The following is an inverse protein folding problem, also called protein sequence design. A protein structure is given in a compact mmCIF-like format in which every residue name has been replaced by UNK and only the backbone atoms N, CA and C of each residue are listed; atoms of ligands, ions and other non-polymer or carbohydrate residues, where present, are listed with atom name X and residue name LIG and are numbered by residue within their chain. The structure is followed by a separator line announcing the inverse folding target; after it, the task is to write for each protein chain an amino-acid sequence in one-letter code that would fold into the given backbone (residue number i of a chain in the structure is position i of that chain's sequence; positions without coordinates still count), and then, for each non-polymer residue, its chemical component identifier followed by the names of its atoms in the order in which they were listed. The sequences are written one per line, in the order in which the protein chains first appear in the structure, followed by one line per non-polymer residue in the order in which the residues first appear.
data_IF_032019924071
#
_entry.id   IF_032019924071
#
_cell.length_a   1.000
_cell.length_b   1.000
_cell.length_c   1.000
_cell.angle_alpha   90.00
_cell.angle_beta   90.00
_cell.angle_gamma   90.00
#
_symmetry.space_group_name_H-M   'P 1'
#
loop_
_entity.id
_entity.type
_entity.pdbx_description
1 polymer ?
#
# COMPACT_ATOMS: atom_id res chain seq x y z
N UNK A 1 -16.02 -4.84 -21.10
CA UNK A 1 -16.04 -5.19 -19.65
C UNK A 1 -15.35 -3.83 -19.17
N UNK A 2 -15.56 -2.94 -17.95
CA UNK A 2 -14.86 -2.35 -17.32
C UNK A 2 -13.36 -2.76 -16.73
N UNK A 3 -12.67 -2.35 -16.77
CA UNK A 3 -10.85 -2.70 -16.69
C UNK A 3 -10.35 -2.07 -15.58
N UNK A 4 -9.78 -2.89 -14.61
CA UNK A 4 -8.86 -2.47 -13.22
C UNK A 4 -7.33 -2.25 -13.15
N UNK A 5 -6.83 -1.45 -13.08
CA UNK A 5 -5.14 -1.61 -13.22
C UNK A 5 -5.30 -1.59 -11.40
N UNK A 6 -3.88 -3.05 -10.90
CA UNK A 6 -3.92 -2.90 -9.49
C UNK A 6 -2.36 -3.30 -9.88
N UNK A 7 -2.21 -2.03 -9.05
CA UNK A 7 -0.66 -1.71 -8.95
C UNK A 7 -0.32 -2.60 -7.53
N UNK A 8 1.17 -3.24 -7.27
CA UNK A 8 1.28 -4.33 -6.82
C UNK A 8 0.32 -5.84 -6.43
N UNK A 9 0.02 -6.13 -7.80
CA UNK A 9 -0.95 -6.77 -7.65
C UNK A 9 -0.29 -8.44 -7.40
N UNK A 10 1.02 -8.48 -7.63
CA UNK A 10 1.59 -9.48 -7.20
C UNK A 10 1.45 -10.22 -5.53
N UNK A 11 1.49 -8.74 -4.85
CA UNK A 11 1.54 -9.06 -3.83
C UNK A 11 0.45 -9.80 -3.01
N UNK A 12 0.43 -9.62 -1.07
CA UNK A 12 -0.52 -10.53 -0.52
C UNK A 12 -2.06 -9.55 -0.98
N UNK A 13 -2.28 -8.42 -0.60
CA UNK A 13 -3.38 -7.85 -0.76
C UNK A 13 -3.33 -7.96 -2.13
N UNK A 14 -2.78 -7.48 -3.13
CA UNK A 14 -2.98 -7.05 -3.96
C UNK A 14 -3.87 -8.54 -5.60
N UNK A 15 -2.93 -9.80 -4.36
CA UNK A 15 -3.32 -10.86 -5.49
C UNK A 15 -5.01 -11.14 -4.89
N UNK A 16 -5.26 -11.20 -3.44
CA UNK A 16 -6.86 -10.94 -3.13
C UNK A 16 -7.23 -10.49 -4.05
N UNK A 17 -7.22 -9.19 -4.44
CA UNK A 17 -8.04 -8.00 -4.53
C UNK A 17 -7.69 -8.08 -6.04
N UNK A 18 -7.22 -8.60 -6.92
CA UNK A 18 -7.41 -9.61 -8.37
C UNK A 18 -8.45 -10.65 -8.52
N UNK A 19 -8.55 -11.35 -7.47
CA UNK A 19 -9.19 -12.51 -7.60
C UNK A 19 -10.61 -12.11 -7.83
N UNK A 20 -10.64 -11.25 -6.57
CA UNK A 20 -12.40 -10.96 -6.39
C UNK A 20 -12.77 -10.08 -7.71
N UNK A 21 -11.69 -9.32 -8.19
CA UNK A 21 -12.22 -8.22 -9.00
C UNK A 21 -12.55 -9.26 -10.19
N UNK A 22 -11.59 -10.18 -10.99
CA UNK A 22 -12.22 -11.68 -11.76
C UNK A 22 -13.32 -12.01 -11.42
N UNK A 23 -13.39 -12.55 -10.08
CA UNK A 23 -14.59 -12.80 -9.95
C UNK A 23 -16.00 -11.91 -10.12
N UNK A 24 -16.16 -10.94 -10.14
CA UNK A 24 -16.85 -9.84 -10.45
C UNK A 24 -17.31 -9.54 -11.91
N UNK A 25 -16.43 -10.30 -12.58
CA UNK A 25 -16.51 -9.87 -13.98
C UNK A 25 -15.57 -8.38 -13.95
N UNK A 26 -15.04 -7.94 -13.38
CA UNK A 26 -13.76 -6.68 -14.07
C UNK A 26 -12.99 -7.57 -15.36
N UNK A 27 -12.45 -6.76 -16.06
CA UNK A 27 -11.09 -7.45 -16.80
C UNK A 27 -9.93 -6.74 -15.59
N UNK A 28 -8.44 -7.35 -15.46
CA UNK A 28 -7.76 -6.89 -14.24
C UNK A 28 -6.28 -7.05 -15.15
N UNK A 29 -5.72 -5.41 -15.05
CA UNK A 29 -4.29 -5.74 -15.49
C UNK A 29 -3.80 -5.54 -14.39
N UNK A 30 -2.85 -6.24 -14.01
CA UNK A 30 -1.84 -5.99 -13.36
C UNK A 30 -0.46 -5.48 -13.23
N UNK A 31 -0.05 -4.49 -12.23
CA UNK A 31 1.48 -3.66 -12.85
C UNK A 31 2.54 -4.43 -11.10
N UNK A 32 3.42 -4.64 -11.26
CA UNK A 32 4.16 -5.22 -10.41
C UNK A 32 5.66 -5.19 -10.79
N UNK A 33 6.57 -5.09 -10.58
CA UNK A 33 7.90 -5.36 -10.17
C UNK A 33 8.75 -6.76 -9.68
N UNK A 34 8.09 -7.20 -9.17
CA UNK A 34 8.47 -8.36 -8.73
C UNK A 34 9.57 -8.44 -7.64
N UNK A 35 9.86 -7.33 -6.89
CA UNK A 35 10.75 -6.96 -6.12
C UNK A 35 10.83 -7.98 -4.78
N UNK A 36 12.16 -8.38 -5.07
CA UNK A 36 12.90 -9.22 -3.74
C UNK A 36 13.08 -8.23 -2.50
N UNK A 37 12.40 -8.79 -0.93
CA UNK A 37 12.54 -9.72 -0.80
C UNK A 37 11.17 -10.80 -1.22
N UNK A 38 9.97 -9.89 -1.64
CA UNK A 38 8.36 -10.29 -1.59
C UNK A 38 8.20 -11.61 -2.73
N UNK A 39 9.42 -11.24 -4.02
CA UNK A 39 9.14 -12.18 -4.63
C UNK A 39 10.02 -12.89 -5.07
N UNK A 40 11.09 -14.08 -4.33
CA UNK A 40 12.32 -14.24 -4.51
C UNK A 40 12.20 -15.22 -5.42
N UNK A 41 10.99 -15.60 -6.03
CA UNK A 41 11.48 -16.55 -7.22
C UNK A 41 10.63 -16.12 -8.41
N UNK A 42 10.07 -14.78 -8.23
CA UNK A 42 9.90 -14.21 -9.51
C UNK A 42 8.46 -14.28 -9.71
N UNK A 43 7.71 -14.26 -10.97
CA UNK A 43 5.94 -13.79 -11.01
C UNK A 43 5.68 -15.62 -10.36
N UNK A 44 4.34 -15.63 -9.29
CA UNK A 44 4.09 -16.26 -8.66
C UNK A 44 3.24 -17.36 -9.39
N UNK A 45 2.89 -18.36 -9.24
CA UNK A 45 2.23 -19.15 -9.58
C UNK A 45 0.44 -19.23 -9.39
N UNK A 46 0.19 -18.22 -8.52
CA UNK A 46 -1.25 -17.78 -8.19
C UNK A 46 -1.65 -16.63 -9.27
N UNK A 47 -0.74 -16.26 -9.72
CA UNK A 47 -1.43 -15.23 -10.61
C UNK A 47 -1.99 -15.84 -11.45
N UNK A 48 -3.98 -15.07 -11.50
CA UNK A 48 -4.59 -15.86 -12.61
C UNK A 48 -4.20 -15.82 -13.86
N UNK A 49 -4.50 -16.54 -14.88
CA UNK A 49 -4.19 -16.63 -16.40
C UNK A 49 -5.07 -15.81 -16.81
N UNK A 50 -5.80 -14.69 -16.23
CA UNK A 50 -7.12 -14.44 -17.17
C UNK A 50 -6.57 -12.99 -16.79
N UNK A 51 -5.22 -12.36 -16.27
CA UNK A 51 -4.96 -11.24 -15.68
C UNK A 51 -4.35 -10.69 -16.48
N UNK A 52 -3.67 -9.67 -17.18
CA UNK A 52 -3.04 -9.53 -17.88
C UNK A 52 -1.92 -8.74 -17.34
N UNK A 53 -0.48 -9.50 -17.29
CA UNK A 53 0.32 -9.21 -16.26
C UNK A 53 1.06 -8.18 -16.88
N UNK A 54 1.75 -6.88 -16.33
CA UNK A 54 2.66 -5.84 -16.96
C UNK A 54 3.57 -6.05 -15.45
N UNK A 55 5.20 -6.33 -16.08
CA UNK A 55 6.17 -6.38 -15.59
C UNK A 55 6.80 -4.90 -15.20
N UNK A 56 7.01 -3.96 -14.57
CA UNK A 56 6.94 -2.66 -14.30
C UNK A 56 7.06 -2.22 -13.21
N UNK A 57 8.01 -0.85 -12.76
CA UNK A 57 8.07 -0.42 -11.73
C UNK A 57 6.85 0.94 -11.81
N UNK A 58 6.41 0.90 -10.21
CA UNK A 58 5.48 1.85 -10.49
C UNK A 58 6.45 3.71 -10.10
N UNK A 59 7.47 3.87 -9.81
CA UNK A 59 8.21 4.76 -10.15
C UNK A 59 8.45 5.41 -11.41
N UNK A 60 8.10 4.40 -12.89
CA UNK A 60 8.99 5.30 -14.16
C UNK A 60 7.58 5.63 -14.56
N UNK A 61 7.92 6.31 -15.07
CA UNK A 61 6.57 7.22 -16.02
C UNK A 61 6.08 6.65 -16.62
N UNK A 62 6.54 6.31 -17.68
CA UNK A 62 6.38 5.60 -18.72
C UNK A 62 5.89 4.18 -18.66
N UNK A 63 6.04 3.71 -17.79
CA UNK A 63 5.60 2.44 -17.52
C UNK A 63 4.31 2.59 -16.81
N UNK A 64 3.66 3.40 -15.84
CA UNK A 64 2.40 4.23 -15.27
C UNK A 64 1.77 4.29 -16.74
N UNK A 65 2.39 5.39 -17.51
CA UNK A 65 1.38 5.86 -18.24
C UNK A 65 0.57 4.87 -19.05
N UNK A 66 1.82 3.18 -19.28
CA UNK A 66 0.50 2.55 -20.12
C UNK A 66 0.20 1.64 -19.34
N UNK A 67 0.82 1.60 -17.93
CA UNK A 67 -0.13 0.49 -17.70
C UNK A 67 -1.66 1.45 -17.42
N UNK A 68 -2.51 2.69 -17.29
CA UNK A 68 -3.32 3.04 -17.28
C UNK A 68 -4.09 3.11 -18.66
N UNK A 69 -3.47 3.17 -19.43
CA UNK A 69 -4.13 2.89 -20.85
C UNK A 69 -5.50 1.87 -20.77
N UNK A 70 -6.52 2.58 -20.93
CA UNK A 70 -7.88 1.81 -21.37
C UNK A 70 -8.75 1.50 -20.02
N UNK A 71 -7.93 2.36 -18.70
CA UNK A 71 -8.18 1.75 -17.89
C UNK A 71 -9.60 2.78 -16.91
N UNK A 72 -10.60 1.64 -16.39
CA UNK A 72 -11.54 2.36 -15.45
C UNK A 72 -11.44 2.70 -13.93
N UNK A 73 -10.68 1.92 -13.66
CA UNK A 73 -10.36 2.01 -11.96
C UNK A 73 -8.79 1.81 -11.40
N UNK A 74 -8.42 2.21 -11.24
CA UNK A 74 -7.24 1.76 -10.42
C UNK A 74 -7.07 1.55 -8.84
N UNK A 75 -6.71 0.33 -8.69
CA UNK A 75 -6.07 0.21 -6.75
C UNK A 75 -4.89 -0.19 -7.09
N UNK A 76 -4.68 0.94 -6.51
CA UNK A 76 -2.88 1.45 -6.35
C UNK A 76 -2.67 0.99 -4.47
N UNK A 77 -2.05 -0.51 -5.05
CA UNK A 77 -1.95 -1.39 -3.69
C UNK A 77 0.21 -1.22 -3.72
N UNK A 78 0.69 -0.96 -4.83
CA UNK A 78 2.19 -0.90 -4.64
C UNK A 78 2.88 -0.37 -3.68
N UNK A 79 3.50 -0.78 -2.33
CA UNK A 79 3.99 -0.07 -1.74
C UNK A 79 5.27 -0.69 -1.51
N UNK A 80 6.92 0.22 -0.99
CA UNK A 80 7.90 -0.01 -0.48
C UNK A 80 7.81 -0.31 1.73
N UNK A 81 7.85 -1.35 1.92
CA UNK A 81 8.12 -1.45 3.34
C UNK A 81 9.47 -2.65 4.01
N UNK A 82 10.60 -1.79 4.53
CA UNK A 82 11.51 -2.22 4.95
C UNK A 82 12.02 -1.74 5.93
N UNK A 83 13.31 -1.93 6.50
CA UNK A 83 13.81 -1.36 7.70
C UNK A 83 15.21 -0.76 7.36
N UNK A 84 15.37 -0.73 6.33
CA UNK A 84 16.68 -0.14 4.64
C UNK A 84 16.76 1.45 5.69
N UNK A 85 17.86 1.99 5.60
CA UNK A 85 17.93 3.51 5.30
C UNK A 85 17.79 3.94 4.23
N UNK A 86 16.94 3.56 3.30
CA UNK A 86 16.94 3.80 2.03
C UNK A 86 15.74 4.48 1.75
N UNK A 87 15.04 5.97 2.67
CA UNK A 87 14.35 6.74 2.37
C UNK A 87 14.11 7.38 0.69
N UNK A 88 14.79 7.39 -0.06
CA UNK A 88 14.19 7.98 -1.10
C UNK A 88 13.21 6.70 -1.94
N UNK A 89 13.63 5.56 -1.81
CA UNK A 89 12.32 4.64 -1.74
C UNK A 89 11.04 4.54 -1.25
N UNK A 90 11.23 4.80 0.01
CA UNK A 90 10.02 5.07 0.48
C UNK A 90 9.29 6.21 -0.03
N UNK A 91 9.94 7.06 -0.45
CA UNK A 91 9.36 8.39 -0.82
C UNK A 91 8.76 8.20 -2.12
N UNK A 92 9.37 7.51 -3.43
CA UNK A 92 9.27 7.53 -4.73
C UNK A 92 8.13 5.90 -5.04
N UNK A 93 8.71 4.93 -3.79
CA UNK A 93 7.22 3.96 -4.09
C UNK A 93 5.73 4.41 -3.53
N UNK A 94 6.10 5.08 -2.55
CA UNK A 94 4.68 5.17 -1.57
C UNK A 94 4.04 6.53 -1.95
N UNK A 95 4.58 7.81 -1.94
CA UNK A 95 4.13 8.87 -2.12
C UNK A 95 3.83 9.35 -3.87
N UNK A 96 5.14 9.38 -4.10
CA UNK A 96 5.66 9.80 -5.68
C UNK A 96 5.20 8.94 -6.76
N UNK A 97 4.89 7.95 -7.10
CA UNK A 97 3.92 7.02 -7.51
C UNK A 97 2.62 7.18 -7.46
N UNK A 98 1.95 7.37 -6.45
CA UNK A 98 0.90 7.99 -5.95
C UNK A 98 0.26 9.59 -6.68
N UNK A 99 0.72 10.31 -6.68
CA UNK A 99 1.18 11.29 -7.24
C UNK A 99 1.25 11.58 -8.92
N UNK A 100 2.34 10.72 -9.11
CA UNK A 100 2.28 10.19 -10.78
C UNK A 100 1.36 9.90 -11.66
N UNK A 101 0.35 8.62 -10.72
CA UNK A 101 -0.73 8.29 -11.32
C UNK A 101 -1.61 9.26 -11.34
N UNK A 102 -1.72 10.25 -10.54
CA UNK A 102 -3.15 11.58 -10.52
C UNK A 102 -2.34 12.66 -11.50
N UNK A 103 -1.38 12.61 -11.63
CA UNK A 103 -0.78 13.71 -12.74
C UNK A 103 -1.08 13.23 -14.34
N UNK A 104 -0.61 12.15 -14.54
CA UNK A 104 -0.92 11.45 -15.55
C UNK A 104 -2.51 10.98 -15.94
N UNK A 105 -3.25 10.97 -14.78
CA UNK A 105 -4.48 10.92 -15.41
C UNK A 105 -5.25 12.03 -15.77
N UNK A 106 -4.65 13.16 -15.59
CA UNK A 106 -5.11 14.90 -15.44
C UNK A 106 -4.46 15.20 -17.18
N UNK A 107 -3.43 15.06 -16.82
CA UNK A 107 -2.78 15.52 -17.85
C UNK A 107 -2.99 15.02 -19.45
N UNK A 108 -3.16 13.33 -19.12
CA UNK A 108 -3.89 13.11 -20.34
C UNK A 108 -5.34 13.06 -20.40
N UNK A 109 -6.04 13.43 -19.43
CA UNK A 109 -7.59 13.29 -19.52
C UNK A 109 -8.43 11.79 -19.90
N UNK A 110 -7.14 10.95 -18.97
CA UNK A 110 -7.82 9.61 -19.10
C UNK A 110 -9.32 9.28 -18.43
N UNK A 111 -10.22 8.68 -18.73
CA UNK A 111 -11.53 8.46 -18.48
C UNK A 111 -11.64 8.00 -17.04
N UNK A 112 -10.48 7.91 -15.95
CA UNK A 112 -10.27 6.90 -14.73
C UNK A 112 -11.83 7.26 -14.08
N UNK A 113 -12.43 6.64 -13.48
CA UNK A 113 -13.86 6.75 -12.50
C UNK A 113 -13.28 7.04 -11.29
N UNK A 114 -12.34 6.22 -10.87
CA UNK A 114 -12.08 6.09 -9.50
C UNK A 114 -10.77 5.37 -9.26
N UNK A 115 -10.03 6.52 -8.19
CA UNK A 115 -8.55 5.93 -7.85
C UNK A 115 -9.03 5.48 -6.29
N UNK A 116 -8.68 4.15 -5.78
CA UNK A 116 -8.10 3.44 -4.44
C UNK A 116 -6.59 3.67 -4.14
N UNK A 117 -6.62 4.37 -2.93
CA UNK A 117 -4.80 4.44 -2.92
C UNK A 117 -4.96 3.54 -1.38
N UNK A 118 -4.08 2.99 -1.01
CA UNK A 118 -4.13 2.13 0.06
C UNK A 118 -3.21 3.11 0.99
N UNK A 119 -4.30 3.05 2.23
CA UNK A 119 -3.91 4.07 3.60
C UNK A 119 -2.85 3.41 4.46
N UNK A 120 -2.90 3.54 5.91
CA UNK A 120 -2.17 2.73 6.89
C UNK A 120 -2.73 3.02 7.88
N UNK A 121 -2.83 1.78 8.54
CA UNK A 121 -3.24 2.04 9.95
C UNK A 121 -2.27 2.50 10.72
N UNK A 122 -1.09 3.16 10.46
CA UNK A 122 -0.37 3.84 11.27
C UNK A 122 -0.67 5.66 11.43
N UNK A 123 -1.13 5.90 10.17
CA UNK A 123 -1.88 7.09 10.10
C UNK A 123 -2.66 7.69 11.85
N UNK A 124 -3.38 6.70 11.81
CA UNK A 124 -4.04 7.00 13.08
C UNK A 124 -3.34 7.02 14.69
N UNK A 125 -2.03 6.73 14.61
CA UNK A 125 -1.46 6.97 15.57
C UNK A 125 -1.07 5.80 16.48
N UNK A 126 -1.07 5.97 17.70
CA UNK A 126 -1.15 4.83 19.18
C UNK A 126 -2.65 4.36 19.74
N UNK A 127 -3.50 5.43 19.10
CA UNK A 127 -4.95 4.81 19.75
C UNK A 127 -5.54 5.55 20.80
N UNK A 128 -6.49 5.21 21.63
CA UNK A 128 -7.04 5.37 22.26
C UNK A 128 -6.70 4.91 23.94
N UNK A 129 -6.36 4.74 24.97
CA UNK A 129 -6.58 3.59 26.06
C UNK A 129 -7.29 4.44 26.79
N UNK A 130 -7.65 2.85 28.01
CA UNK A 130 -8.76 2.92 28.48
C UNK A 130 -7.58 2.93 30.29
N UNK A 131 -8.04 3.74 30.98
CA UNK A 131 -7.44 3.81 32.11
C UNK A 131 -8.20 2.72 33.09
N UNK A 132 -7.87 2.35 34.74
CA UNK A 132 -9.02 1.14 35.08
C UNK A 132 -9.91 2.17 35.96
N UNK A 133 -10.06 3.18 35.93
CA UNK A 133 -11.02 4.27 36.25
C UNK A 133 -12.35 4.69 35.44
N UNK A 134 -12.33 4.21 34.12
CA UNK A 134 -12.81 4.00 33.03
C UNK A 134 -12.37 5.17 31.85
N UNK A 135 -11.57 6.25 32.74
CA UNK A 135 -11.25 7.77 31.67
C UNK A 135 -10.20 7.37 30.67
N UNK A 136 -10.29 7.98 29.02
CA UNK A 136 -9.92 7.02 28.06
C UNK A 136 -8.82 8.70 28.20
N UNK A 137 -7.34 8.40 27.84
CA UNK A 137 -6.06 9.01 27.39
C UNK A 137 -5.43 8.54 25.84
N UNK A 138 -4.75 9.52 25.75
CA UNK A 138 -3.95 9.30 24.32
C UNK A 138 -2.46 9.11 25.09
N UNK A 139 -1.56 8.38 25.02
CA UNK A 139 -0.30 7.72 24.90
C UNK A 139 0.55 8.85 24.30
N UNK A 140 1.71 9.33 25.10
CA UNK A 140 2.43 9.91 24.74
C UNK A 140 3.71 8.41 24.08
N UNK A 141 4.29 9.40 22.90
CA UNK A 141 5.46 8.61 22.60
C UNK A 141 6.19 7.86 23.69
N UNK A 142 6.47 6.34 23.44
CA UNK A 142 7.43 5.90 23.99
C UNK A 142 8.69 6.61 23.96
N UNK A 143 9.68 7.04 24.83
CA UNK A 143 10.87 7.43 25.43
C UNK A 143 11.83 6.50 24.76
N UNK A 144 13.20 6.67 24.09
CA UNK A 144 14.56 6.19 23.57
C UNK A 144 14.80 5.24 24.90
N UNK A 145 14.32 5.92 26.52
CA UNK A 145 15.35 4.51 27.44
C UNK A 145 14.53 3.95 27.96
N UNK A 146 12.90 4.30 27.87
CA UNK A 146 11.52 3.14 27.34
C UNK A 146 12.03 2.11 27.19
N UNK A 147 12.46 2.05 25.47
CA UNK A 147 12.63 0.77 24.68
C UNK A 147 13.75 0.15 24.64
N UNK A 148 14.85 1.08 25.30
CA UNK A 148 16.01 0.29 25.29
C UNK A 148 16.09 -0.28 26.22
N UNK A 149 15.39 -0.88 27.45
CA UNK A 149 14.95 -0.98 28.43
C UNK A 149 13.89 -2.40 28.05
N UNK A 150 13.32 -2.43 26.83
CA UNK A 150 12.37 -3.40 26.72
C UNK A 150 11.00 -3.01 27.09
N UNK A 151 10.86 -1.90 27.37
CA UNK A 151 9.58 -1.40 28.19
C UNK A 151 8.05 -1.02 27.31
N UNK A 152 7.54 -2.16 26.44
CA UNK A 152 6.69 -1.62 25.70
C UNK A 152 5.05 -0.96 25.98
N UNK A 153 4.91 -1.43 27.07
CA UNK A 153 3.68 -0.94 27.76
C UNK A 153 3.56 0.35 28.20
N UNK A 154 2.29 1.24 27.37
CA UNK A 154 1.95 2.97 28.29
C UNK A 154 1.45 2.06 29.73
N UNK A 155 2.02 3.67 30.25
CA UNK A 155 1.55 3.88 31.30
C UNK A 155 1.06 4.94 31.41
N UNK A 156 0.36 5.25 32.63
CA UNK A 156 -1.17 6.48 32.79
C UNK A 156 0.39 7.58 34.11
N UNK A 157 -0.10 8.70 34.03
CA UNK A 157 0.54 9.78 34.23
C UNK A 157 0.99 9.84 35.96
N UNK A 158 0.42 8.46 36.80
CA UNK A 158 0.76 7.70 38.06
C UNK A 158 1.62 6.73 37.81
N UNK A 159 2.06 6.18 36.65
CA UNK A 159 2.99 4.99 36.35
C UNK A 159 2.31 3.75 36.29
N UNK A 160 0.64 3.32 36.43
CA UNK A 160 0.46 2.23 36.53
C UNK A 160 -0.19 1.71 35.08
N UNK A 161 0.14 0.75 34.57
CA UNK A 161 0.20 -0.37 33.05
C UNK A 161 -0.97 -0.22 32.78
N UNK A 162 -1.56 -0.16 31.48
CA UNK A 162 -2.63 0.02 30.73
C UNK A 162 -3.03 -1.02 29.74
#
# INVERSE_FOLDING_TARGET
MEKVLVTGGAGFIGSHTVDRLLKIGYEVRILDNLQKPVHMKGKPSYIPAEAEFMLGDVRDRDTIEKALEGVDYVFHLAAYQDYLPDFSTFFHVNSVSTALIYEIAVAKKLPIKKIVVASSQFVNGEGIYRKKDGTFFYPKRRSNEQLEKSQWDFTDEEGNEM
#
